data_IF_306852240082
#
_entry.id   IF_306852240082
#
_cell.length_a   1.000
_cell.length_b   1.000
_cell.length_c   1.000
_cell.angle_alpha   90.00
_cell.angle_beta   90.00
_cell.angle_gamma   90.00
#
_symmetry.space_group_name_H-M   'P 1'
#
loop_
_entity.id
_entity.type
_entity.pdbx_description
1 polymer ?
#
# COMPACT_ATOMS: atom_id res chain seq x y z
N UNK A 1 -4.22 -15.82 -22.77
CA UNK A 1 -4.56 -15.10 -21.63
C UNK A 1 -5.21 -13.81 -22.18
N UNK A 2 -6.54 -13.43 -21.10
CA UNK A 2 -7.33 -13.00 -21.36
C UNK A 2 -7.20 -11.20 -20.92
N UNK A 3 -7.17 -10.50 -22.23
CA UNK A 3 -6.60 -9.12 -21.05
C UNK A 3 -8.13 -8.35 -20.51
N UNK A 4 -7.98 -8.21 -19.16
CA UNK A 4 -8.85 -7.46 -18.26
C UNK A 4 -9.36 -6.29 -18.90
N UNK A 5 -10.16 -5.64 -19.47
CA UNK A 5 -10.85 -4.97 -19.82
C UNK A 5 -11.41 -3.61 -18.53
N UNK A 6 -10.49 -2.98 -17.88
CA UNK A 6 -11.22 -1.79 -17.29
C UNK A 6 -11.35 -0.27 -18.11
N UNK A 7 -12.31 0.30 -18.46
CA UNK A 7 -11.96 1.08 -19.62
C UNK A 7 -11.76 2.62 -18.76
N UNK A 8 -12.06 2.45 -17.52
CA UNK A 8 -10.86 3.82 -16.84
C UNK A 8 -9.48 3.55 -16.93
N UNK A 9 -9.25 2.46 -16.87
CA UNK A 9 -7.10 2.13 -16.88
C UNK A 9 -6.75 2.59 -18.85
N UNK A 10 -7.56 1.87 -19.60
CA UNK A 10 -7.52 2.32 -21.13
C UNK A 10 -7.20 3.43 -21.53
N UNK A 11 -8.34 4.27 -21.05
CA UNK A 11 -8.41 5.94 -20.91
C UNK A 11 -7.04 6.44 -20.93
N UNK A 12 -6.69 6.70 -19.22
CA UNK A 12 -5.52 6.84 -18.43
C UNK A 12 -4.26 6.51 -19.11
N UNK A 13 -4.20 5.22 -19.74
CA UNK A 13 -2.89 4.54 -20.87
C UNK A 13 -3.45 5.37 -21.76
N UNK A 14 -4.48 5.48 -22.60
CA UNK A 14 -4.51 6.24 -23.92
C UNK A 14 -3.51 7.99 -23.98
N UNK A 15 -3.85 8.22 -23.03
CA UNK A 15 -3.55 9.55 -22.69
C UNK A 15 -2.46 10.15 -22.16
N UNK A 16 -1.67 8.70 -21.69
CA UNK A 16 -0.26 8.96 -21.39
C UNK A 16 0.65 8.67 -22.72
N UNK A 17 0.37 8.00 -23.52
CA UNK A 17 0.62 7.15 -24.42
C UNK A 17 0.69 8.59 -25.35
N UNK A 18 -0.56 9.25 -25.79
CA UNK A 18 -0.79 10.41 -26.79
C UNK A 18 0.00 11.57 -26.10
N UNK A 19 0.17 11.91 -25.02
CA UNK A 19 1.32 12.90 -24.60
C UNK A 19 2.69 12.80 -24.60
N UNK A 20 3.22 11.00 -24.71
CA UNK A 20 4.40 10.79 -25.04
C UNK A 20 4.65 10.59 -26.39
N UNK A 21 3.48 10.87 -27.41
CA UNK A 21 3.97 10.59 -28.65
C UNK A 21 4.72 11.96 -28.71
N UNK A 22 3.29 13.00 -28.29
CA UNK A 22 3.78 14.44 -28.77
C UNK A 22 5.18 15.41 -28.66
N UNK A 23 5.79 14.60 -27.34
CA UNK A 23 7.24 15.05 -26.71
C UNK A 23 7.86 14.16 -27.08
N UNK A 24 8.22 13.17 -27.61
CA UNK A 24 8.55 11.77 -28.34
C UNK A 24 10.46 12.44 -28.64
N UNK A 25 11.31 12.26 -28.28
CA UNK A 25 11.98 12.38 -28.92
C UNK A 25 13.16 10.96 -28.99
N UNK A 26 13.45 10.71 -30.00
CA UNK A 26 14.41 9.54 -29.99
C UNK A 26 15.75 9.53 -29.22
N UNK A 27 16.33 10.98 -29.66
CA UNK A 27 17.91 10.97 -28.89
C UNK A 27 17.45 11.39 -27.52
N UNK A 28 16.47 11.18 -26.75
CA UNK A 28 16.20 11.05 -24.86
C UNK A 28 15.75 9.82 -24.41
N UNK A 29 15.21 8.48 -25.91
CA UNK A 29 14.03 7.78 -25.46
C UNK A 29 15.32 6.89 -24.96
N UNK A 30 15.41 6.12 -23.71
CA UNK A 30 16.13 5.34 -23.19
C UNK A 30 15.59 3.60 -24.29
N UNK A 31 16.60 3.19 -24.40
CA UNK A 31 16.58 1.67 -24.99
C UNK A 31 15.39 0.67 -23.89
N UNK A 32 14.43 0.55 -24.55
CA UNK A 32 13.82 -1.08 -23.77
C UNK A 32 14.91 -1.67 -23.48
N UNK A 33 13.78 -2.60 -22.11
CA UNK A 33 15.12 -3.34 -21.27
C UNK A 33 14.25 -4.87 -21.89
N UNK A 34 14.75 -6.05 -22.11
CA UNK A 34 14.14 -7.09 -21.86
C UNK A 34 14.77 -8.62 -21.54
N UNK A 35 14.26 -9.39 -21.47
CA UNK A 35 15.21 -10.38 -20.30
C UNK A 35 14.60 -11.40 -21.83
N UNK A 36 15.75 -12.41 -22.46
CA UNK A 36 15.73 -13.67 -22.69
C UNK A 36 15.73 -14.69 -22.48
N UNK A 37 14.44 -15.51 -21.74
CA UNK A 37 14.50 -16.60 -21.19
C UNK A 37 13.29 -17.99 -21.73
N UNK A 38 13.58 -18.64 -22.00
CA UNK A 38 12.54 -20.08 -22.34
C UNK A 38 12.62 -19.68 -23.79
N UNK A 39 13.25 -19.23 -24.49
CA UNK A 39 13.20 -19.06 -25.85
C UNK A 39 12.28 -17.83 -26.43
N UNK A 40 11.82 -16.67 -25.71
CA UNK A 40 11.23 -15.91 -25.34
C UNK A 40 11.95 -14.28 -24.92
N UNK A 41 11.77 -13.01 -25.68
CA UNK A 41 11.87 -12.06 -24.87
C UNK A 41 10.69 -11.33 -24.50
N UNK A 42 11.06 -11.12 -22.87
CA UNK A 42 9.75 -10.72 -21.77
C UNK A 42 10.74 -8.79 -21.61
N UNK A 43 9.50 -7.64 -21.95
CA UNK A 43 9.77 -6.93 -21.77
C UNK A 43 9.57 -6.33 -20.14
N UNK A 44 10.58 -6.04 -19.67
CA UNK A 44 10.50 -5.42 -18.22
C UNK A 44 10.59 -4.40 -17.56
N UNK A 45 11.04 -3.36 -19.09
CA UNK A 45 10.98 -2.09 -18.44
C UNK A 45 10.83 -0.75 -19.96
N UNK A 46 9.94 -0.36 -20.28
CA UNK A 46 9.85 0.78 -21.28
C UNK A 46 9.15 0.21 -22.53
N UNK A 47 8.04 -0.29 -22.00
CA UNK A 47 6.46 -1.09 -22.64
C UNK A 47 5.81 0.65 -23.32
N UNK A 48 5.64 1.59 -22.38
CA UNK A 48 5.28 2.88 -22.74
C UNK A 48 6.34 3.28 -24.31
N UNK A 49 7.78 3.26 -24.45
CA UNK A 49 8.29 3.35 -24.60
C UNK A 49 7.81 2.70 -26.73
N UNK A 50 8.11 1.34 -26.32
CA UNK A 50 7.61 0.12 -27.76
C UNK A 50 6.32 0.70 -27.86
N UNK A 51 5.24 1.34 -27.26
CA UNK A 51 3.65 1.49 -27.46
C UNK A 51 3.49 2.48 -28.25
N UNK A 52 4.52 4.07 -27.55
CA UNK A 52 4.60 5.20 -28.28
C UNK A 52 5.03 5.26 -29.64
N UNK A 53 6.26 4.28 -30.31
CA UNK A 53 7.24 4.07 -31.10
C UNK A 53 6.16 3.20 -32.21
N UNK A 54 5.62 2.57 -31.78
CA UNK A 54 4.28 1.40 -31.98
C UNK A 54 2.97 2.67 -32.68
N UNK A 55 2.56 3.45 -31.71
CA UNK A 55 1.44 4.60 -32.47
C UNK A 55 2.16 5.39 -33.47
N UNK A 56 3.52 6.23 -33.22
CA UNK A 56 3.91 6.85 -34.02
C UNK A 56 4.28 6.22 -36.03
N UNK A 57 4.39 4.33 -35.76
CA UNK A 57 4.16 3.93 -36.67
C UNK A 57 2.74 3.44 -37.67
N UNK A 58 2.21 4.68 -36.95
CA UNK A 58 0.77 4.29 -37.36
C UNK A 58 0.16 2.93 -36.89
N UNK A 59 0.40 2.19 -36.02
CA UNK A 59 -0.08 1.61 -35.26
C UNK A 59 0.72 -0.10 -35.75
N UNK A 60 1.53 -0.02 -36.94
CA UNK A 60 1.97 -1.33 -37.21
C UNK A 60 3.37 -1.37 -36.63
N UNK A 61 3.96 -2.69 -36.40
CA UNK A 61 5.10 -3.12 -35.84
C UNK A 61 6.41 -3.05 -36.48
N UNK A 62 7.39 -2.46 -36.04
CA UNK A 62 8.80 -1.75 -36.19
C UNK A 62 9.91 -2.50 -35.51
N UNK A 63 11.17 -2.63 -36.11
CA UNK A 63 12.42 -2.87 -35.23
C UNK A 63 12.68 -1.92 -34.52
N UNK A 64 12.75 -2.30 -33.20
CA UNK A 64 13.32 -1.58 -32.02
C UNK A 64 14.52 -2.29 -31.29
N UNK A 65 15.51 -1.00 -31.44
CA UNK A 65 17.26 -1.67 -30.15
C UNK A 65 16.56 -1.95 -29.05
N UNK A 66 16.82 -2.55 -28.10
CA UNK A 66 16.65 -3.30 -26.89
C UNK A 66 18.22 -3.31 -25.87
N UNK A 67 18.02 -3.03 -24.89
CA UNK A 67 19.07 -4.37 -24.28
C UNK A 67 19.07 -5.07 -23.23
N UNK A 68 19.13 -6.09 -24.17
CA UNK A 68 19.11 -7.75 -24.02
C UNK A 68 19.61 -8.03 -22.85
N UNK A 69 18.85 -8.69 -21.68
CA UNK A 69 19.57 -9.58 -20.93
C UNK A 69 19.06 -11.00 -20.81
N UNK A 70 20.06 -11.75 -20.75
CA UNK A 70 19.99 -13.15 -20.07
C UNK A 70 20.78 -13.90 -18.84
N UNK A 71 19.86 -15.23 -18.37
CA UNK A 71 20.08 -15.56 -17.23
C UNK A 71 19.39 -15.18 -16.39
N UNK A 72 18.14 -14.07 -16.17
CA UNK A 72 17.38 -13.73 -15.29
C UNK A 72 16.14 -14.59 -15.04
N UNK A 73 16.17 -14.44 -13.98
CA UNK A 73 14.66 -15.05 -13.30
C UNK A 73 13.79 -13.85 -13.14
N UNK A 74 12.48 -14.73 -13.41
CA UNK A 74 10.94 -13.49 -13.56
C UNK A 74 11.18 -12.53 -11.65
N UNK A 75 11.74 -12.91 -11.00
CA UNK A 75 12.00 -12.20 -9.50
C UNK A 75 12.88 -11.56 -9.47
N UNK A 76 13.86 -11.55 -10.42
CA UNK A 76 15.01 -10.75 -10.78
C UNK A 76 14.46 -9.26 -11.58
N UNK A 77 14.01 -9.68 -12.72
CA UNK A 77 12.92 -8.81 -13.49
C UNK A 77 12.24 -8.06 -12.78
N UNK A 78 11.79 -8.22 -11.73
CA UNK A 78 10.64 -7.51 -11.02
C UNK A 78 11.43 -6.77 -9.94
N UNK A 79 12.67 -7.04 -9.46
CA UNK A 79 13.41 -6.39 -8.66
C UNK A 79 14.23 -5.66 -9.51
N UNK A 80 14.73 -5.76 -10.44
CA UNK A 80 15.61 -4.77 -11.50
C UNK A 80 14.45 -3.52 -11.71
N UNK A 81 13.35 -4.03 -12.03
CA UNK A 81 12.18 -2.74 -12.17
C UNK A 81 11.99 -2.06 -11.74
N UNK A 82 11.64 -2.63 -9.82
CA UNK A 82 11.54 -1.90 -8.88
C UNK A 82 12.67 -0.70 -8.58
N UNK A 83 14.39 -1.20 -8.52
CA UNK A 83 15.00 -0.69 -8.09
C UNK A 83 14.99 0.54 -8.89
N UNK A 84 15.14 0.54 -10.45
CA UNK A 84 15.44 1.60 -11.52
C UNK A 84 14.10 2.52 -11.67
N UNK A 85 12.62 2.26 -11.21
CA UNK A 85 11.86 3.14 -10.99
C UNK A 85 11.64 3.45 -10.26
N UNK A 86 12.16 3.18 -9.53
CA UNK A 86 12.12 3.94 -7.77
C UNK A 86 13.74 5.63 -8.00
N UNK A 87 14.22 5.12 -9.01
CA UNK A 87 15.45 6.22 -9.49
C UNK A 87 14.98 7.37 -10.22
N UNK A 88 13.77 6.69 -10.96
CA UNK A 88 13.12 8.12 -12.08
C UNK A 88 12.22 8.74 -11.74
N UNK A 89 11.21 7.46 -11.09
CA UNK A 89 9.90 8.34 -10.56
C UNK A 89 9.27 7.25 -9.41
N UNK A 90 9.13 7.84 -7.67
CA UNK A 90 9.30 6.96 -7.29
C UNK A 90 8.10 5.91 -7.32
N UNK A 91 7.96 4.67 -6.83
CA UNK A 91 7.27 3.49 -7.12
C UNK A 91 6.21 4.24 -6.18
N UNK A 92 4.44 3.89 -6.23
CA UNK A 92 3.36 3.62 -5.30
C UNK A 92 3.74 2.40 -4.69
N UNK A 93 3.19 2.77 -2.91
CA UNK A 93 3.21 1.72 -1.99
C UNK A 93 2.58 0.29 -2.30
N UNK A 94 2.02 0.28 -2.82
CA UNK A 94 0.98 -1.12 -3.90
C UNK A 94 2.35 -1.56 -4.72
N UNK A 95 2.49 -0.55 -5.55
CA UNK A 95 3.54 -1.18 -6.67
C UNK A 95 5.20 -1.66 -5.71
N UNK A 96 5.72 -1.09 -5.10
CA UNK A 96 6.47 -1.57 -4.33
C UNK A 96 6.46 -2.99 -3.82
N UNK A 97 5.17 -3.23 -2.91
CA UNK A 97 4.33 -4.65 -2.08
C UNK A 97 4.60 -5.48 -3.34
N UNK A 98 4.11 -5.40 -4.70
CA UNK A 98 3.89 -6.05 -5.45
C UNK A 98 5.43 -6.66 -6.15
N UNK A 99 6.12 -5.81 -6.36
CA UNK A 99 7.65 -6.14 -6.71
C UNK A 99 8.18 -7.01 -5.50
N UNK A 100 8.07 -6.75 -4.29
CA UNK A 100 8.51 -7.25 -3.12
C UNK A 100 8.01 -8.82 -3.32
N UNK A 101 7.01 -8.98 -3.30
CA UNK A 101 6.30 -10.12 -3.66
C UNK A 101 6.57 -11.18 -4.38
N UNK A 102 6.62 -10.29 -5.86
CA UNK A 102 6.81 -11.02 -6.83
C UNK A 102 8.46 -11.82 -6.56
N UNK A 103 9.03 -10.64 -5.50
CA UNK A 103 10.59 -11.16 -5.60
C UNK A 103 10.38 -12.25 -4.27
N UNK A 104 9.84 -12.98 -4.35
CA UNK A 104 9.91 -13.67 -2.98
C UNK A 104 10.32 -13.10 -1.34
N UNK A 105 10.23 -11.84 -1.00
CA UNK A 105 10.73 -10.93 -0.20
C UNK A 105 9.75 -11.49 1.19
N UNK A 106 10.53 -12.37 2.03
CA UNK A 106 10.12 -12.94 2.98
C UNK A 106 9.57 -12.11 4.22
N UNK A 107 9.91 -10.40 4.14
CA UNK A 107 9.52 -9.51 5.20
C UNK A 107 8.12 -9.05 4.74
N UNK A 108 7.75 -9.41 3.43
CA UNK A 108 6.92 -8.70 2.38
C UNK A 108 5.93 -9.84 2.47
N UNK A 109 6.13 -10.84 2.64
CA UNK A 109 4.87 -12.12 2.40
C UNK A 109 4.57 -11.86 3.84
N UNK A 110 5.51 -12.01 5.15
CA UNK A 110 4.97 -12.41 6.83
C UNK A 110 3.99 -11.08 6.43
N UNK A 111 4.45 -9.58 6.45
CA UNK A 111 3.76 -8.53 6.73
C UNK A 111 2.22 -9.17 6.03
N UNK A 112 1.87 -9.12 4.62
CA UNK A 112 0.93 -9.64 3.86
C UNK A 112 0.20 -10.24 4.37
N UNK A 113 0.56 -11.93 5.09
CA UNK A 113 -0.06 -12.78 5.91
C UNK A 113 -0.58 -12.36 7.43
N UNK A 114 0.06 -11.61 7.98
CA UNK A 114 0.07 -11.23 9.23
C UNK A 114 -1.14 -9.65 9.23
N UNK A 115 -1.93 -9.20 7.81
CA UNK A 115 -2.98 -8.59 7.93
C UNK A 115 -3.42 -8.92 7.13
N UNK A 116 -3.88 -10.43 6.30
CA UNK A 116 -4.71 -10.94 5.98
C UNK A 116 -5.34 -11.64 7.01
N UNK A 117 -4.47 -12.15 7.72
CA UNK A 117 -5.20 -13.04 9.13
C UNK A 117 -6.16 -12.38 9.86
N UNK A 118 -6.22 -10.96 9.65
CA UNK A 118 -7.20 -10.29 10.77
C UNK A 118 -8.13 -10.27 9.72
N UNK A 119 -8.39 -10.59 8.72
CA UNK A 119 -9.64 -10.13 7.51
C UNK A 119 -9.43 -9.05 7.18
N UNK A 120 -8.16 -8.11 7.45
CA UNK A 120 -8.49 -7.07 6.27
C UNK A 120 -7.27 -7.56 4.85
N UNK A 121 -7.06 -6.73 4.44
CA UNK A 121 -6.10 -6.88 3.01
C UNK A 121 -5.93 -5.75 2.69
N UNK A 122 -4.64 -5.62 2.15
CA UNK A 122 -3.75 -4.76 1.51
C UNK A 122 -4.11 -4.17 0.08
N UNK A 123 -5.03 -2.89 0.21
CA UNK A 123 -5.39 -2.10 -1.37
C UNK A 123 -4.29 -1.81 -2.11
N UNK A 124 -3.70 -2.65 -3.20
CA UNK A 124 -2.21 -2.28 -3.79
C UNK A 124 -2.78 -1.21 -5.09
N UNK A 125 -4.03 -0.92 -5.14
CA UNK A 125 -4.16 -0.10 -6.20
C UNK A 125 -4.60 1.39 -5.68
N UNK A 126 -4.20 1.40 -4.42
CA UNK A 126 -4.63 2.71 -3.64
C UNK A 126 -6.41 3.41 -3.91
N UNK A 127 -7.34 2.04 -4.46
CA UNK A 127 -8.86 2.38 -3.92
C UNK A 127 -8.85 2.11 -2.50
N UNK A 128 -9.79 3.51 -1.93
CA UNK A 128 -10.14 2.99 -0.60
C UNK A 128 -11.74 2.07 -1.06
N UNK A 129 -11.75 1.38 -0.26
CA UNK A 129 -12.99 0.29 -0.19
C UNK A 129 -13.32 -0.44 1.08
N UNK A 130 -14.14 -0.85 1.58
CA UNK A 130 -14.25 -1.56 3.28
C UNK A 130 -13.32 -2.80 3.37
N UNK A 131 -12.46 -3.00 4.50
CA UNK A 131 -11.46 -4.23 4.48
C UNK A 131 -10.45 -3.77 3.85
N UNK A 132 -10.36 -2.36 3.35
CA UNK A 132 -8.63 -2.40 2.52
C UNK A 132 -8.07 -1.60 3.39
N UNK A 133 -7.07 -1.63 3.53
CA UNK A 133 -5.81 -0.71 4.23
C UNK A 133 -5.04 -0.59 3.11
N UNK A 134 -5.37 0.40 2.72
CA UNK A 134 -4.30 1.89 1.38
C UNK A 134 -3.24 2.18 2.15
N UNK A 135 -3.24 2.46 2.81
CA UNK A 135 -1.77 3.39 3.45
C UNK A 135 -0.67 2.62 4.02
N UNK A 136 -1.05 1.49 3.01
CA UNK A 136 0.48 0.34 2.70
C UNK A 136 2.05 0.71 3.68
N UNK A 137 2.87 2.00 3.09
CA UNK A 137 3.67 2.53 3.27
C UNK A 137 3.72 2.58 5.28
N UNK A 138 2.55 3.13 5.76
CA UNK A 138 2.58 3.55 7.43
C UNK A 138 2.06 2.02 7.57
N UNK A 139 1.17 1.20 7.04
CA UNK A 139 0.96 -0.05 7.98
C UNK A 139 1.89 -0.88 7.86
N UNK A 140 3.00 -0.80 6.65
CA UNK A 140 4.30 -1.84 7.05
C UNK A 140 5.34 -1.47 7.95
N UNK A 141 5.39 0.26 8.58
CA UNK A 141 6.15 0.90 9.37
C UNK A 141 5.89 0.29 10.43
N UNK A 142 4.72 0.45 10.95
CA UNK A 142 4.23 -0.24 11.88
C UNK A 142 4.26 -1.37 12.26
N UNK A 143 3.89 -2.58 11.24
CA UNK A 143 4.11 -4.08 11.42
C UNK A 143 6.17 -3.93 11.95
N UNK A 144 6.78 -3.28 11.15
CA UNK A 144 8.62 -3.30 11.58
C UNK A 144 8.45 -3.09 12.93
N UNK A 145 8.15 -2.00 12.93
CA UNK A 145 8.51 -0.78 14.72
C UNK A 145 7.61 -2.01 15.60
N UNK A 146 6.74 -2.46 15.79
CA UNK A 146 5.62 -2.93 16.86
C UNK A 146 5.97 -4.82 17.01
N UNK A 147 6.48 -5.45 15.71
CA UNK A 147 6.44 -6.66 15.44
C UNK A 147 4.98 -7.51 15.13
N UNK A 148 4.84 -8.52 14.56
CA UNK A 148 3.57 -8.84 13.78
C UNK A 148 2.37 -9.21 14.86
N UNK A 149 3.05 -9.35 16.41
CA UNK A 149 1.55 -9.31 17.08
C UNK A 149 0.90 -8.32 17.33
N UNK A 150 1.50 -7.40 17.80
CA UNK A 150 0.94 -5.99 18.33
C UNK A 150 0.41 -5.30 17.43
N UNK A 151 1.14 -5.75 15.77
CA UNK A 151 0.15 -5.19 14.77
C UNK A 151 -1.18 -6.13 14.20
N UNK A 152 -0.99 -7.66 14.17
CA UNK A 152 -2.19 -8.16 14.28
C UNK A 152 -3.37 -8.12 15.36
N UNK A 153 -3.22 -7.66 16.78
CA UNK A 153 -3.57 -7.10 17.57
C UNK A 153 -4.61 -5.97 17.18
N UNK A 154 -3.98 -4.99 16.51
CA UNK A 154 -4.22 -3.75 16.61
C UNK A 154 -5.44 -3.69 14.92
N UNK A 155 -4.81 -4.63 14.10
CA UNK A 155 -5.83 -4.62 13.32
C UNK A 155 -6.92 -5.21 13.31
N UNK A 156 -7.08 -6.05 14.37
CA UNK A 156 -8.44 -6.89 15.08
C UNK A 156 -9.41 -6.02 15.56
N UNK A 157 -8.65 -5.48 16.57
CA UNK A 157 -8.95 -4.32 16.91
C UNK A 157 -10.22 -3.03 16.12
N UNK A 158 -9.18 -2.80 15.03
CA UNK A 158 -10.03 -1.83 14.09
C UNK A 158 -10.98 -2.36 12.76
N UNK A 159 -10.70 -4.07 13.07
CA UNK A 159 -11.70 -4.74 11.98
C UNK A 159 -12.93 -5.08 12.53
N UNK A 160 -12.82 -5.29 14.05
CA UNK A 160 -13.73 -5.84 15.02
C UNK A 160 -15.22 -4.58 15.08
N UNK A 161 -14.11 -3.41 15.65
CA UNK A 161 -14.63 -2.13 16.32
C UNK A 161 -15.60 -1.10 14.67
N UNK A 162 -15.15 -1.57 14.12
CA UNK A 162 -15.63 -0.57 12.87
C UNK A 162 -15.79 -1.38 11.73
N UNK A 163 -16.19 -2.27 11.46
CA UNK A 163 -16.65 -3.54 10.65
C UNK A 163 -16.09 -3.78 9.37
N UNK A 164 -14.95 -3.12 9.09
CA UNK A 164 -14.35 -2.87 8.13
C UNK A 164 -14.45 -1.31 7.02
N UNK A 165 -15.31 -0.22 7.63
CA UNK A 165 -15.04 0.46 7.35
C UNK A 165 -13.88 1.62 6.95
N UNK A 166 -14.03 2.18 5.67
CA UNK A 166 -12.90 2.38 4.93
C UNK A 166 -11.84 3.45 5.41
N UNK A 167 -13.01 4.85 6.72
CA UNK A 167 -12.21 5.53 7.29
C UNK A 167 -11.53 5.54 8.30
N UNK A 168 -11.65 3.73 8.97
CA UNK A 168 -11.36 3.40 10.46
C UNK A 168 -10.24 2.88 9.76
N UNK A 169 -9.86 3.18 8.79
CA UNK A 169 -8.24 2.37 8.32
C UNK A 169 -7.38 3.27 7.82
N UNK A 170 -7.20 4.33 7.82
CA UNK A 170 -6.35 5.67 7.72
C UNK A 170 -5.56 5.61 8.41
N UNK A 171 -4.24 5.89 7.89
CA UNK A 171 -3.05 6.01 8.35
C UNK A 171 -2.79 6.64 9.74
N UNK A 172 -3.80 7.63 9.83
CA UNK A 172 -3.35 8.12 11.26
C UNK A 172 -4.14 7.30 12.91
N UNK A 173 -5.55 6.70 12.40
CA UNK A 173 -5.80 5.49 13.05
C UNK A 173 -5.60 4.51 13.23
N UNK A 174 -4.59 3.51 12.49
CA UNK A 174 -3.87 2.83 12.22
C UNK A 174 -2.56 2.74 13.14
N UNK A 175 -2.26 3.92 13.25
CA UNK A 175 -0.89 4.91 13.95
C UNK A 175 -0.81 4.03 15.36
N UNK A 176 -2.36 5.46 15.44
CA UNK A 176 -2.89 5.39 17.44
C UNK A 176 -3.36 3.77 17.71
N UNK A 177 -4.10 3.14 17.01
CA UNK A 177 -4.30 1.83 17.70
C UNK A 177 -3.30 0.83 17.77
N UNK A 178 -2.21 0.93 17.00
CA UNK A 178 -1.17 0.00 17.19
C UNK A 178 -0.03 0.49 18.59
N UNK A 179 0.32 1.95 18.61
CA UNK A 179 0.33 2.51 19.68
C UNK A 179 -0.35 2.33 20.93
N UNK A 180 -1.65 2.39 20.76
CA UNK A 180 -2.30 1.87 21.87
C UNK A 180 -2.42 0.57 22.62
N UNK A 181 -2.45 -0.49 21.38
CA UNK A 181 -2.44 -1.72 21.79
C UNK A 181 -0.80 -1.94 22.07
N UNK A 182 0.14 -1.48 21.88
CA UNK A 182 1.44 -1.64 22.68
C UNK A 182 1.85 -1.07 23.89
N UNK A 183 0.64 0.66 24.43
CA UNK A 183 1.21 0.91 25.60
C UNK A 183 0.40 0.31 26.05
N UNK A 184 -0.51 -0.63 26.37
CA UNK A 184 -1.58 -0.94 26.94
C UNK A 184 -1.70 -2.32 27.15
N UNK A 185 -0.97 -3.31 26.28
CA UNK A 185 -1.12 -4.39 26.33
C UNK A 185 -1.09 -5.31 27.39
N UNK A 186 -2.25 -5.95 27.74
CA UNK A 186 -2.36 -6.70 29.09
C UNK A 186 -3.50 -5.70 30.11
N UNK A 187 -3.26 -5.00 29.78
CA UNK A 187 -3.79 -3.80 30.65
C UNK A 187 -5.49 -3.43 30.38
N UNK A 188 -5.57 -3.21 29.40
CA UNK A 188 -7.18 -3.16 28.22
C UNK A 188 -8.35 -4.07 28.37
N UNK A 189 -9.30 -4.04 28.36
CA UNK A 189 -10.59 -5.16 27.79
C UNK A 189 -10.80 -4.88 26.34
N UNK A 190 -10.05 -5.96 25.80
CA UNK A 190 -10.72 -5.91 24.05
C UNK A 190 -11.90 -5.76 23.89
N UNK A 191 -12.94 -6.52 24.52
CA UNK A 191 -14.20 -6.70 23.92
C UNK A 191 -14.85 -5.31 24.28
N UNK A 192 -14.41 -4.70 25.65
CA UNK A 192 -14.48 -2.77 26.35
C UNK A 192 -14.55 -2.26 24.89
N UNK A 193 -13.09 -2.20 24.54
CA UNK A 193 -12.80 -1.28 23.07
C UNK A 193 -13.32 -1.26 21.91
N UNK A 194 -13.65 -2.81 21.45
CA UNK A 194 -14.68 -3.00 19.93
C UNK A 194 -15.96 -2.48 20.75
N UNK A 195 -16.73 -2.60 21.59
CA UNK A 195 -17.83 -2.18 22.17
C UNK A 195 -17.78 -0.14 21.95
N UNK A 196 -16.63 0.42 23.04
CA UNK A 196 -16.70 1.69 22.41
C UNK A 196 -16.03 2.57 21.21
N UNK A 197 -15.23 1.74 20.55
CA UNK A 197 -15.76 2.25 19.11
C UNK A 197 -16.67 2.27 18.05
N UNK A 198 -17.41 1.17 18.45
CA UNK A 198 -19.05 0.94 17.73
C UNK A 198 -19.53 2.56 18.02
N UNK A 199 -19.41 2.98 18.87
CA UNK A 199 -20.17 4.33 19.52
C UNK A 199 -20.08 5.19 19.03
N UNK A 200 -19.07 5.29 17.91
CA UNK A 200 -18.27 6.63 17.66
C UNK A 200 -17.96 6.22 15.89
N UNK A 201 -18.11 7.30 15.45
CA UNK A 201 -17.90 6.96 13.88
C UNK A 201 -16.16 7.30 13.82
N UNK A 202 -15.41 6.50 12.62
CA UNK A 202 -13.92 6.79 12.99
C UNK A 202 -13.25 8.01 12.06
N UNK A 203 -14.64 8.89 11.41
CA UNK A 203 -14.00 10.66 11.54
C UNK A 203 -14.13 11.45 12.01
N UNK A 204 -14.89 11.13 13.44
CA UNK A 204 -14.32 11.62 14.89
C UNK A 204 -13.57 11.78 15.24
N UNK A 205 -13.02 10.96 15.50
CA UNK A 205 -11.28 10.90 15.69
C UNK A 205 -10.76 11.64 14.69
N UNK A 206 -10.81 11.72 13.24
CA UNK A 206 -9.95 12.94 12.19
C UNK A 206 -10.47 14.03 12.15
N UNK A 207 -11.46 14.73 12.90
CA UNK A 207 -11.92 15.50 13.01
C UNK A 207 -11.44 16.24 14.33
N UNK A 208 -11.24 15.41 15.77
CA UNK A 208 -10.81 15.60 16.69
C UNK A 208 -9.25 16.50 17.09
N UNK A 209 -8.29 15.33 15.77
CA UNK A 209 -7.12 15.18 15.65
C UNK A 209 -6.76 16.48 15.64
N UNK A 210 -7.38 17.51 14.72
CA UNK A 210 -7.16 18.79 14.35
C UNK A 210 -6.70 19.70 15.60
N UNK A 211 -7.50 19.71 16.43
CA UNK A 211 -7.21 20.43 17.74
C UNK A 211 -6.28 19.91 18.81
N UNK A 212 -6.04 18.98 18.37
CA UNK A 212 -4.82 18.32 19.17
C UNK A 212 -3.03 18.49 19.03
N UNK A 213 -2.27 18.87 20.02
CA UNK A 213 -0.48 18.41 19.86
C UNK A 213 0.15 17.67 20.14
N UNK A 214 1.10 17.58 19.13
CA UNK A 214 2.14 16.05 19.04
C UNK A 214 1.92 15.41 18.01
N UNK A 215 2.30 14.54 18.10
CA UNK A 215 2.85 13.42 16.83
C UNK A 215 1.16 12.97 16.47
N UNK A 216 1.33 12.30 15.28
CA UNK A 216 -0.27 12.06 14.86
C UNK A 216 -0.47 10.69 15.30
N UNK A 217 0.36 9.78 15.74
CA UNK A 217 0.39 8.35 16.67
C UNK A 217 -0.14 8.65 17.95
N UNK A 218 0.75 9.46 18.83
CA UNK A 218 0.26 10.14 19.62
C UNK A 218 -1.78 10.99 20.00
N UNK A 219 -1.92 11.07 19.32
CA UNK A 219 -2.58 12.17 18.97
C UNK A 219 -3.60 11.10 19.09
N UNK A 220 -3.91 10.48 18.02
CA UNK A 220 -4.90 9.21 18.20
C UNK A 220 -4.94 8.17 18.82
N UNK A 221 -3.69 7.92 19.36
CA UNK A 221 -3.94 7.13 20.58
C UNK A 221 -4.47 7.40 21.85
N UNK A 222 -4.35 8.69 21.54
CA UNK A 222 -5.14 9.61 23.49
C UNK A 222 -6.54 9.60 22.65
N UNK A 223 -6.95 9.78 21.44
CA UNK A 223 -8.27 9.73 21.15
C UNK A 223 -9.03 8.40 21.62
N UNK A 224 -8.32 7.61 21.01
CA UNK A 224 -8.79 5.92 21.40
C UNK A 224 -8.85 5.64 23.12
N UNK A 225 -7.52 6.11 23.50
CA UNK A 225 -7.79 5.39 24.84
C UNK A 225 -8.75 6.44 25.67
N UNK A 226 -9.41 7.86 25.03
CA UNK A 226 -10.48 8.76 25.51
C UNK A 226 -11.93 8.10 25.27
N UNK A 227 -11.94 7.21 23.92
CA UNK A 227 -13.06 6.58 23.73
C UNK A 227 -13.29 5.29 24.57
N UNK A 228 -11.68 4.55 25.01
CA UNK A 228 -12.06 3.80 25.67
C UNK A 228 -12.30 3.58 27.65
N UNK A 229 -12.17 5.12 27.59
CA UNK A 229 -12.47 5.03 29.30
C UNK A 229 -13.88 5.82 29.28
N UNK A 230 -13.46 7.15 28.56
CA UNK A 230 -15.73 7.15 28.42
C UNK A 230 -15.36 7.85 29.68
N UNK A 231 -16.86 7.68 30.46
CA UNK A 231 -17.14 8.65 31.86
C UNK A 231 -17.02 7.55 32.81
N UNK A 232 -16.37 6.47 32.37
CA UNK A 232 -15.91 5.34 32.98
C UNK A 232 -15.01 6.15 34.56
N UNK A 233 -15.03 6.04 35.61
CA UNK A 233 -13.94 6.06 36.66
C UNK A 233 -13.43 4.96 37.51
N UNK A 234 -14.00 3.75 37.40
CA UNK A 234 -13.23 2.79 37.84
C UNK A 234 -12.65 1.07 36.93
N UNK A 235 -12.79 2.07 35.58
CA UNK A 235 -12.17 1.01 34.57
C UNK A 235 -11.08 1.98 33.77
N UNK A 236 -10.92 3.42 34.15
CA UNK A 236 -10.18 3.83 33.06
C UNK A 236 -8.66 3.72 33.01
N UNK A 237 -8.18 3.76 32.05
CA UNK A 237 -6.74 3.22 31.79
C UNK A 237 -5.92 4.96 31.72
N UNK A 238 -4.85 5.06 32.52
CA UNK A 238 -4.26 6.22 33.25
C UNK A 238 -3.12 6.69 31.59
N UNK A 239 -3.08 7.97 31.29
CA UNK A 239 -2.16 8.14 30.31
C UNK A 239 -0.75 7.76 30.60
N UNK A 240 -0.29 7.02 29.33
CA UNK A 240 0.89 7.08 28.89
C UNK A 240 1.54 7.72 28.41
N UNK A 241 2.88 7.85 28.57
CA UNK A 241 3.41 9.20 27.08
C UNK A 241 4.53 8.02 25.84
#
# INVERSE_FOLDING_TARGET
STPIKSSAASDVYKRQVEKMSAEFTELIANPPKVSYRDGHYFVFDGQHTIVTRKTMNGGADLPIICKVYTGLTKEEEAILFSKQTGVSRPLTAGAELRAALVGKDAQSIAFLNATESTGLQLGLDAYRAPWKIICIRTAFKEYKTYGADLYKEALTMLARGWEGDPDSLRSGILRGMVRFVALYQGEYDPERLVKRLQTIHPMTLVRDEKAMSGTVSYKYMMLILRTYNGSSRSRSLPIKQ
#
